data_IF_302747148783
#
_entry.id   IF_302747148783
#
_cell.length_a   1.000
_cell.length_b   1.000
_cell.length_c   1.000
_cell.angle_alpha   90.00
_cell.angle_beta   90.00
_cell.angle_gamma   90.00
#
_symmetry.space_group_name_H-M   'P 1'
#
loop_
_entity.id
_entity.type
_entity.pdbx_description
1 polymer ?
#
# COMPACT_ATOMS: atom_id res chain seq x y z
N UNK A 1 58.76 -77.15 14.68
CA UNK A 1 58.15 -77.03 13.29
C UNK A 1 56.77 -76.28 13.41
N UNK A 2 56.16 -76.37 13.94
CA UNK A 2 54.65 -75.66 14.34
C UNK A 2 54.95 -73.85 14.12
N UNK A 3 56.21 -73.71 15.02
CA UNK A 3 56.51 -71.53 15.18
C UNK A 3 56.81 -71.42 13.89
N UNK A 4 56.95 -71.44 12.86
CA UNK A 4 57.09 -71.20 11.52
C UNK A 4 55.56 -70.90 10.62
N UNK A 5 54.80 -71.99 11.07
CA UNK A 5 53.82 -72.00 10.16
C UNK A 5 52.71 -70.70 10.90
N UNK A 6 52.90 -70.95 12.01
CA UNK A 6 51.86 -69.85 12.63
C UNK A 6 52.09 -68.04 12.56
N UNK A 7 53.70 -68.04 12.34
CA UNK A 7 53.79 -66.97 12.15
C UNK A 7 53.87 -66.04 10.71
N UNK A 8 53.50 -67.09 9.76
CA UNK A 8 53.24 -66.99 8.24
C UNK A 8 51.63 -66.75 8.24
N UNK A 9 50.60 -67.09 8.78
CA UNK A 9 49.68 -66.94 9.30
C UNK A 9 49.06 -65.66 9.74
N UNK A 10 49.48 -65.17 10.98
CA UNK A 10 49.35 -64.04 11.58
C UNK A 10 49.97 -62.55 10.91
N UNK A 11 51.23 -62.97 9.98
CA UNK A 11 51.49 -62.11 8.81
C UNK A 11 50.63 -61.83 7.66
N UNK A 12 50.20 -62.81 7.19
CA UNK A 12 48.73 -62.59 6.45
C UNK A 12 47.51 -61.88 6.74
N UNK A 13 46.85 -62.32 8.33
CA UNK A 13 45.97 -61.62 8.62
C UNK A 13 45.94 -60.19 8.67
N UNK A 14 47.23 -60.14 9.48
CA UNK A 14 47.92 -58.33 9.59
C UNK A 14 47.99 -57.67 8.18
N UNK A 15 48.28 -58.30 7.20
CA UNK A 15 48.42 -57.69 5.60
C UNK A 15 46.68 -57.87 5.12
N UNK A 16 45.60 -58.63 5.14
CA UNK A 16 44.75 -58.14 4.48
C UNK A 16 44.27 -56.83 6.05
N UNK A 17 43.99 -57.48 7.02
CA UNK A 17 43.04 -56.00 8.30
C UNK A 17 44.58 -54.60 7.93
N UNK A 18 45.07 -54.71 7.07
CA UNK A 18 45.71 -53.38 6.73
C UNK A 18 45.31 -53.00 5.29
N UNK A 19 45.21 -53.45 4.06
CA UNK A 19 44.44 -53.56 3.05
C UNK A 19 43.04 -53.18 3.47
N UNK A 20 41.94 -53.89 4.41
CA UNK A 20 41.11 -53.83 4.21
C UNK A 20 40.32 -52.78 5.29
N UNK A 21 41.61 -52.07 6.05
CA UNK A 21 41.28 -50.52 6.69
C UNK A 21 42.16 -49.65 5.30
N UNK A 22 42.43 -49.33 4.76
CA UNK A 22 43.31 -48.20 3.24
C UNK A 22 41.15 -48.22 2.38
N UNK A 23 40.98 -49.32 1.99
CA UNK A 23 39.89 -49.38 1.46
C UNK A 23 38.72 -48.80 2.09
N UNK A 24 38.92 -49.10 3.57
CA UNK A 24 37.43 -48.26 4.64
C UNK A 24 37.84 -46.67 4.34
N UNK A 25 39.43 -46.15 4.40
CA UNK A 25 39.91 -44.99 4.33
C UNK A 25 39.23 -44.14 3.07
N UNK A 26 39.42 -45.21 2.22
CA UNK A 26 38.81 -44.43 0.73
C UNK A 26 37.94 -44.53 0.59
N UNK A 27 36.82 -45.00 0.88
CA UNK A 27 35.43 -44.99 1.19
C UNK A 27 35.15 -43.92 2.12
N UNK A 28 35.45 -43.80 3.01
CA UNK A 28 35.00 -42.98 3.90
C UNK A 28 35.56 -41.37 3.17
N UNK A 29 36.27 -41.16 3.00
CA UNK A 29 36.84 -40.02 2.42
C UNK A 29 36.26 -39.72 1.38
N UNK A 30 35.81 -40.59 0.17
CA UNK A 30 34.88 -40.30 -0.60
C UNK A 30 33.33 -40.43 -0.44
N UNK A 31 33.03 -40.44 1.03
CA UNK A 31 31.65 -40.60 1.25
C UNK A 31 31.46 -39.35 2.19
N UNK A 32 32.79 -38.54 2.67
CA UNK A 32 32.77 -37.13 3.58
C UNK A 32 32.69 -36.23 2.28
N UNK A 33 33.56 -36.42 1.15
CA UNK A 33 33.83 -35.22 -0.12
C UNK A 33 32.02 -35.25 -0.40
N UNK A 34 31.69 -36.74 -0.56
CA UNK A 34 30.09 -36.77 -1.48
C UNK A 34 28.91 -35.88 -0.53
N UNK A 35 28.80 -35.73 0.88
CA UNK A 35 28.61 -35.57 1.86
C UNK A 35 28.64 -34.12 2.01
N UNK A 36 29.84 -33.14 1.87
CA UNK A 36 30.17 -31.89 2.03
C UNK A 36 29.31 -31.21 0.24
N UNK A 37 30.09 -31.51 -0.67
CA UNK A 37 29.30 -31.26 -1.99
C UNK A 37 28.10 -31.30 -2.23
N UNK A 38 26.97 -32.07 -1.38
CA UNK A 38 25.58 -32.08 -1.45
C UNK A 38 24.99 -31.46 -0.35
N UNK A 39 26.05 -31.14 0.30
CA UNK A 39 25.49 -29.94 1.87
C UNK A 39 25.88 -28.50 1.39
N UNK A 40 26.73 -28.49 0.60
CA UNK A 40 27.55 -27.04 -0.22
C UNK A 40 26.05 -26.50 -1.05
N UNK A 41 25.70 -27.70 -1.91
CA UNK A 41 24.65 -27.29 -2.96
C UNK A 41 23.29 -27.39 -2.58
N UNK A 42 22.77 -27.59 -1.57
CA UNK A 42 21.98 -27.28 -0.48
C UNK A 42 21.87 -26.12 0.27
N UNK A 43 23.11 -25.72 0.75
CA UNK A 43 23.35 -24.57 1.47
C UNK A 43 23.08 -23.19 0.33
N UNK A 44 23.79 -23.80 -0.67
CA UNK A 44 23.41 -22.24 -1.84
C UNK A 44 21.89 -22.12 -2.73
N UNK A 45 21.74 -23.23 -2.66
CA UNK A 45 20.08 -23.36 -2.62
C UNK A 45 19.28 -22.49 -1.66
N UNK A 46 19.55 -22.76 -0.76
CA UNK A 46 18.55 -22.25 0.12
C UNK A 46 19.08 -20.70 0.69
N UNK A 47 20.20 -20.37 0.78
CA UNK A 47 20.72 -19.24 0.61
C UNK A 47 20.24 -18.26 -0.53
N UNK A 48 20.23 -18.72 -1.45
CA UNK A 48 19.64 -18.36 -2.59
C UNK A 48 17.87 -18.01 -2.89
N UNK A 49 16.94 -18.38 -2.06
CA UNK A 49 15.61 -19.15 -1.52
C UNK A 49 15.62 -18.13 -0.52
N UNK A 50 16.19 -17.53 0.53
CA UNK A 50 16.21 -16.82 1.23
C UNK A 50 16.14 -15.18 0.88
N UNK A 51 16.87 -15.35 -0.34
CA UNK A 51 17.51 -13.84 -0.36
C UNK A 51 16.19 -13.69 -1.94
N UNK A 52 15.29 -14.45 -2.29
CA UNK A 52 14.26 -14.28 -2.89
C UNK A 52 12.88 -13.84 -1.81
N UNK A 53 13.29 -14.40 -1.06
CA UNK A 53 11.84 -14.39 0.39
C UNK A 53 12.07 -12.79 0.91
N UNK A 54 12.91 -12.48 0.75
CA UNK A 54 13.41 -11.16 1.65
C UNK A 54 13.39 -10.34 0.71
N UNK A 55 13.51 -10.01 -0.44
CA UNK A 55 12.66 -9.34 -1.64
C UNK A 55 11.86 -9.16 -1.90
N UNK A 56 11.03 -10.36 -1.40
CA UNK A 56 9.86 -10.26 -2.11
C UNK A 56 8.94 -9.58 -0.72
N UNK A 57 9.02 -10.25 0.72
CA UNK A 57 8.69 -8.98 1.92
C UNK A 57 9.15 -7.95 1.58
N UNK A 58 10.28 -7.37 1.21
CA UNK A 58 10.25 -5.97 1.07
C UNK A 58 9.54 -5.28 0.25
N UNK A 59 8.97 -5.99 -1.18
CA UNK A 59 8.39 -5.57 -1.66
C UNK A 59 6.47 -5.78 -1.61
N UNK A 60 6.23 -6.52 -0.55
CA UNK A 60 5.08 -6.31 0.25
C UNK A 60 4.98 -5.51 1.12
N UNK A 61 5.98 -4.97 1.95
CA UNK A 61 5.98 -4.02 3.02
C UNK A 61 5.99 -2.96 1.97
N UNK A 62 6.06 -2.38 0.99
CA UNK A 62 6.19 -0.95 0.11
C UNK A 62 4.42 -0.83 -0.37
N UNK A 63 4.46 -2.12 -1.16
CA UNK A 63 2.80 -2.12 -1.42
C UNK A 63 1.78 -1.90 -0.07
N UNK A 64 2.29 -2.32 1.12
CA UNK A 64 1.03 -1.95 1.86
C UNK A 64 1.70 -0.91 2.71
N UNK A 65 2.31 -0.22 2.42
CA UNK A 65 2.60 1.58 3.10
C UNK A 65 1.68 2.19 1.98
N UNK A 66 1.85 2.21 0.87
CA UNK A 66 0.98 2.65 -0.31
C UNK A 66 -0.31 2.39 -0.35
N UNK A 67 -1.05 1.11 -0.03
CA UNK A 67 -1.91 1.02 0.60
C UNK A 67 -3.13 1.53 1.32
N UNK A 68 -2.16 1.76 2.82
CA UNK A 68 -2.66 2.46 4.18
C UNK A 68 -2.60 4.15 3.67
N UNK A 69 -1.66 4.80 2.90
CA UNK A 69 -1.91 5.71 2.23
C UNK A 69 -2.81 6.01 1.72
N UNK A 70 -3.19 4.97 0.91
CA UNK A 70 -4.65 5.71 -0.21
C UNK A 70 -5.85 5.18 0.43
N UNK A 71 -5.62 3.88 1.81
CA UNK A 71 -6.87 3.98 2.57
C UNK A 71 -7.26 5.34 3.29
N UNK A 72 -6.31 6.01 3.69
CA UNK A 72 -6.33 7.16 4.84
C UNK A 72 -6.75 8.45 3.52
N UNK A 73 -6.27 8.60 2.53
CA UNK A 73 -7.25 9.39 1.49
C UNK A 73 -8.28 9.19 1.50
N UNK A 74 -8.66 7.68 0.90
CA UNK A 74 -10.08 7.90 0.43
C UNK A 74 -10.96 8.01 1.91
N UNK A 75 -10.91 7.42 3.02
CA UNK A 75 -11.50 7.72 3.95
C UNK A 75 -11.54 9.60 4.87
N UNK A 76 -10.71 10.27 4.18
CA UNK A 76 -10.94 11.43 4.33
C UNK A 76 -11.66 12.45 3.20
N UNK A 77 -11.70 11.70 1.80
CA UNK A 77 -12.56 11.98 0.98
C UNK A 77 -13.74 11.40 1.40
N UNK A 78 -13.90 10.36 1.86
CA UNK A 78 -15.53 9.75 2.22
C UNK A 78 -15.99 10.54 3.62
N UNK A 79 -15.55 11.01 4.32
CA UNK A 79 -16.01 11.95 5.67
C UNK A 79 -16.43 13.29 4.74
N UNK A 80 -15.41 14.05 4.48
CA UNK A 80 -15.63 15.64 3.20
C UNK A 80 -17.15 15.08 2.50
N UNK A 81 -17.01 13.86 1.87
CA UNK A 81 -18.72 14.26 0.78
C UNK A 81 -19.88 13.75 1.55
N UNK A 82 -19.62 12.92 2.49
CA UNK A 82 -21.13 12.58 4.00
C UNK A 82 -20.89 14.20 4.24
N UNK A 83 -20.14 14.59 4.26
CA UNK A 83 -20.68 15.90 5.31
C UNK A 83 -20.84 16.92 4.07
N UNK A 84 -20.52 17.03 3.16
CA UNK A 84 -21.15 18.40 2.41
C UNK A 84 -22.59 17.55 1.51
N UNK A 85 -22.46 16.21 1.36
CA UNK A 85 -24.14 15.66 1.06
C UNK A 85 -25.12 16.32 2.54
N UNK A 86 -24.59 16.44 3.10
CA UNK A 86 -25.36 16.33 4.54
C UNK A 86 -25.81 17.94 4.80
N UNK A 87 -24.78 18.96 4.33
CA UNK A 87 -24.97 20.49 4.05
C UNK A 87 -25.54 21.08 3.00
N UNK A 88 -25.48 20.00 2.15
CA UNK A 88 -25.88 20.40 0.71
C UNK A 88 -27.19 20.17 0.95
N UNK A 89 -27.82 19.14 1.33
CA UNK A 89 -29.26 18.96 1.74
C UNK A 89 -29.71 20.01 2.99
N UNK A 90 -29.57 20.45 3.63
CA UNK A 90 -29.36 21.54 4.45
C UNK A 90 -29.63 23.02 3.44
N UNK A 91 -28.87 22.88 2.80
CA UNK A 91 -28.49 24.52 2.29
C UNK A 91 -29.57 24.15 1.11
N UNK A 92 -30.55 23.20 0.74
CA UNK A 92 -31.37 22.99 -0.18
C UNK A 92 -32.97 23.79 0.15
N UNK A 93 -32.96 24.20 1.80
CA UNK A 93 -33.97 24.91 2.19
C UNK A 93 -33.74 26.36 2.37
N UNK A 94 -32.84 26.68 1.91
CA UNK A 94 -32.46 28.02 1.82
C UNK A 94 -33.49 28.70 0.98
N UNK A 95 -34.44 29.54 1.20
CA UNK A 95 -35.21 30.28 0.55
C UNK A 95 -35.45 32.31 0.98
N UNK A 96 -34.54 32.42 1.99
CA UNK A 96 -34.79 33.87 2.38
C UNK A 96 -32.74 33.98 2.19
N UNK A 97 -32.93 35.30 2.08
CA UNK A 97 -31.21 36.14 2.22
C UNK A 97 -30.36 36.36 3.50
N UNK A 98 -31.21 36.38 4.48
CA UNK A 98 -30.78 35.92 5.72
C UNK A 98 -30.55 34.73 6.74
N UNK A 99 -30.89 33.90 5.71
CA UNK A 99 -30.65 32.02 6.07
C UNK A 99 -29.38 32.01 5.99
N UNK A 100 -28.64 30.99 6.72
CA UNK A 100 -27.46 30.44 6.89
C UNK A 100 -27.12 29.30 6.03
N UNK A 101 -26.04 29.63 5.49
CA UNK A 101 -25.28 28.72 4.45
C UNK A 101 -24.52 27.99 5.17
N UNK A 102 -24.76 26.42 5.09
CA UNK A 102 -24.01 25.62 5.92
C UNK A 102 -22.68 25.14 5.17
N UNK A 103 -21.45 25.22 6.07
CA UNK A 103 -20.62 25.11 5.60
C UNK A 103 -19.97 24.00 4.81
N UNK A 104 -19.40 23.64 3.47
CA UNK A 104 -18.77 22.69 2.84
C UNK A 104 -17.49 22.46 3.72
N UNK A 105 -16.69 21.49 3.18
CA UNK A 105 -15.37 20.82 3.19
C UNK A 105 -14.65 20.42 2.51
N UNK A 106 -13.38 20.72 2.23
CA UNK A 106 -12.36 20.19 1.21
C UNK A 106 -11.88 18.64 0.42
N UNK A 107 -12.61 18.33 -0.08
CA UNK A 107 -12.69 16.86 -0.38
C UNK A 107 -11.23 16.11 -0.31
N UNK A 108 -10.41 17.01 -0.37
CA UNK A 108 -8.45 16.24 -0.09
C UNK A 108 -7.80 16.18 1.35
N UNK A 109 -8.32 17.04 2.35
CA UNK A 109 -8.57 17.40 3.19
C UNK A 109 -9.14 17.06 4.50
N UNK A 110 -10.32 17.06 3.93
CA UNK A 110 -12.08 17.11 5.17
C UNK A 110 -11.47 18.49 5.78
N UNK A 111 -10.81 19.60 5.24
CA UNK A 111 -10.93 20.96 6.04
C UNK A 111 -12.30 21.78 5.52
N UNK A 112 -12.72 22.31 6.93
CA UNK A 112 -13.78 23.30 6.33
C UNK A 112 -13.26 24.73 5.49
N UNK A 113 -14.25 24.52 4.14
CA UNK A 113 -13.86 25.59 3.14
C UNK A 113 -14.25 26.79 3.57
N UNK A 114 -13.67 28.02 2.75
CA UNK A 114 -14.93 29.35 3.65
C UNK A 114 -15.53 30.25 2.50
N UNK A 115 -16.74 29.27 2.92
CA UNK A 115 -18.08 29.53 2.50
C UNK A 115 -18.48 30.84 3.22
N UNK A 116 -19.56 31.52 1.83
CA UNK A 116 -20.28 32.03 2.89
C UNK A 116 -21.27 31.81 3.56
N UNK A 117 -21.68 32.85 4.60
CA UNK A 117 -22.63 32.71 5.69
C UNK A 117 -23.87 32.84 5.24
N UNK A 118 -24.04 33.19 4.42
CA UNK A 118 -25.92 33.99 4.45
C UNK A 118 -25.66 34.21 2.43
N UNK A 119 -27.24 34.43 1.84
CA UNK A 119 -27.14 34.09 0.45
C UNK A 119 -26.70 35.50 0.20
N UNK A 120 -27.47 36.46 0.74
CA UNK A 120 -26.92 38.04 0.75
C UNK A 120 -25.07 38.04 0.54
N UNK A 121 -24.54 37.43 1.40
CA UNK A 121 -22.91 36.91 1.31
C UNK A 121 -22.47 36.88 0.46
N UNK A 122 -23.35 35.56 0.05
CA UNK A 122 -22.52 34.81 -1.50
C UNK A 122 -23.20 36.27 -2.44
N UNK A 123 -24.52 36.94 -2.76
CA UNK A 123 -24.60 37.52 -3.78
C UNK A 123 -23.91 38.84 -3.42
N UNK A 124 -22.91 39.16 -2.76
CA UNK A 124 -22.02 40.28 -2.89
C UNK A 124 -20.45 39.59 -2.64
N UNK A 125 -20.32 38.32 -3.78
CA UNK A 125 -19.06 37.96 -4.01
C UNK A 125 -18.62 38.57 -5.01
N UNK A 126 -17.43 38.66 -5.38
CA UNK A 126 -16.26 38.70 -6.39
C UNK A 126 -16.36 37.38 -7.45
N UNK A 127 -16.03 37.46 -8.86
CA UNK A 127 -15.51 36.38 -9.39
C UNK A 127 -14.66 35.42 -8.81
N UNK A 128 -13.48 36.10 -8.14
CA UNK A 128 -12.32 35.66 -7.73
C UNK A 128 -12.48 34.82 -6.05
N UNK A 129 -13.59 35.39 -5.51
CA UNK A 129 -14.00 34.10 -4.38
C UNK A 129 -14.64 33.31 -4.62
N UNK A 130 -15.44 33.27 -5.81
CA UNK A 130 -16.26 32.30 -6.54
C UNK A 130 -15.35 31.02 -6.62
N UNK A 131 -14.34 31.61 -7.87
CA UNK A 131 -13.13 30.60 -8.42
C UNK A 131 -12.91 30.05 -7.25
N UNK A 132 -12.11 30.84 -6.34
CA UNK A 132 -11.48 30.04 -5.34
C UNK A 132 -12.57 29.14 -4.13
N UNK A 133 -13.63 29.20 -3.88
CA UNK A 133 -14.87 28.75 -3.35
C UNK A 133 -14.93 26.99 -4.26
N UNK A 134 -14.91 27.40 -5.78
CA UNK A 134 -15.35 26.03 -6.47
C UNK A 134 -13.84 25.16 -6.36
N UNK A 135 -12.57 26.20 -7.05
CA UNK A 135 -11.20 25.42 -6.46
C UNK A 135 -10.94 24.73 -5.31
N UNK A 136 -11.78 25.19 -4.09
CA UNK A 136 -11.46 24.59 -2.83
C UNK A 136 -12.07 23.23 -2.55
N UNK A 137 -13.30 23.26 -3.38
CA UNK A 137 -14.72 21.91 -3.28
C UNK A 137 -13.94 21.32 -4.69
N UNK A 138 -12.79 21.39 -5.33
CA UNK A 138 -12.49 20.69 -6.33
C UNK A 138 -13.65 20.63 -7.75
N UNK A 139 -13.91 21.68 -7.74
CA UNK A 139 -15.16 21.83 -8.81
C UNK A 139 -14.11 22.64 -10.19
N UNK A 140 -14.55 21.88 -11.32
CA UNK A 140 -13.77 22.28 -12.73
C UNK A 140 -13.51 23.87 -13.06
N UNK A 141 -12.08 24.44 -12.92
CA UNK A 141 -12.01 26.04 -12.42
C UNK A 141 -11.88 26.66 -14.23
N UNK A 142 -12.27 26.14 -15.13
CA UNK A 142 -12.90 26.28 -16.59
C UNK A 142 -13.89 26.32 -16.64
N UNK A 143 -15.24 26.81 -15.83
CA UNK A 143 -16.17 27.09 -16.12
C UNK A 143 -16.04 28.72 -15.56
N UNK A 144 -16.62 29.31 -16.08
CA UNK A 144 -16.70 30.66 -15.69
C UNK A 144 -17.68 30.67 -14.29
N UNK A 145 -17.23 31.19 -12.91
CA UNK A 145 -17.55 31.21 -12.32
C UNK A 145 -18.86 32.34 -11.70
N UNK A 146 -20.11 31.44 -11.91
CA UNK A 146 -21.44 32.17 -11.93
C UNK A 146 -21.76 31.70 -11.07
N UNK A 147 -22.79 32.87 -10.10
CA UNK A 147 -23.26 32.84 -8.81
C UNK A 147 -24.50 31.57 -9.11
N UNK A 148 -24.95 31.12 -10.19
CA UNK A 148 -25.95 30.23 -9.98
C UNK A 148 -25.16 28.75 -9.94
N UNK A 149 -23.91 28.76 -10.57
CA UNK A 149 -23.32 27.34 -10.55
C UNK A 149 -22.87 27.41 -8.96
N UNK A 150 -22.52 28.43 -8.18
CA UNK A 150 -21.93 28.32 -6.80
C UNK A 150 -23.05 27.81 -5.90
N UNK A 151 -24.46 28.45 -6.47
CA UNK A 151 -25.55 28.32 -6.10
C UNK A 151 -25.47 26.63 -5.56
N UNK A 152 -25.50 26.32 -6.84
CA UNK A 152 -25.76 24.68 -7.24
C UNK A 152 -25.16 24.14 -6.56
N UNK A 153 -23.96 24.17 -6.42
CA UNK A 153 -22.43 23.67 -5.86
C UNK A 153 -23.09 23.55 -4.28
N UNK A 154 -23.34 24.67 -3.29
CA UNK A 154 -23.82 24.64 -2.49
C UNK A 154 -25.16 23.93 -1.79
N UNK A 155 -25.76 23.88 -2.61
CA UNK A 155 -27.07 22.88 -2.83
C UNK A 155 -28.57 23.86 -2.82
N UNK A 156 -27.99 24.87 -3.26
CA UNK A 156 -29.22 26.12 -2.90
C UNK A 156 -30.37 26.20 -4.26
N UNK A 157 -30.96 26.03 -4.03
CA UNK A 157 -32.36 25.66 -5.15
C UNK A 157 -33.00 26.58 -4.96
N UNK A 158 -32.86 27.92 -5.52
CA UNK A 158 -34.09 29.04 -5.75
C UNK A 158 -34.39 29.15 -6.94
N UNK A 159 -36.01 28.70 -6.91
CA UNK A 159 -36.52 28.90 -8.52
C UNK A 159 -36.89 27.58 -9.48
N UNK A 160 -37.97 28.08 -10.28
CA UNK A 160 -38.40 26.21 -10.70
C UNK A 160 -37.08 26.15 -11.72
N UNK A 161 -36.15 26.26 -12.18
CA UNK A 161 -35.58 26.22 -13.20
C UNK A 161 -34.00 25.44 -12.76
N UNK A 162 -34.64 24.39 -11.72
CA UNK A 162 -33.01 24.22 -11.49
C UNK A 162 -32.32 23.08 -12.08
N UNK A 163 -31.77 23.84 -13.24
CA UNK A 163 -31.07 23.23 -14.74
C UNK A 163 -30.10 22.45 -13.92
N UNK A 164 -30.07 20.98 -13.95
CA UNK A 164 -28.43 20.13 -14.11
C UNK A 164 -27.34 20.58 -15.23
N UNK A 165 -26.33 21.20 -14.09
CA UNK A 165 -25.03 21.52 -14.82
C UNK A 165 -24.42 20.23 -15.32
N UNK A 166 -24.86 19.13 -15.98
CA UNK A 166 -24.04 18.47 -16.63
C UNK A 166 -22.72 18.58 -17.26
#
# INVERSE_FOLDING_TARGET
MASHYSSHYDNQQFADIVYRMGRLETRVEALSKSMNDVVATRLVGVEARLKSIEGQLNDVGVYMDEATRVMKLAAISRMAAEHNAQARDQNSYITSPEMHICPLRNRDNNTQVACPKTLTELEAWGPDQMAKLLNELGEDYRIVADIDRVKWVLGIRIGKNAQRFD
#
